data_IF_158072450517
#
_entry.id   IF_158072450517
#
_cell.length_a   1.000
_cell.length_b   1.000
_cell.length_c   1.000
_cell.angle_alpha   90.00
_cell.angle_beta   90.00
_cell.angle_gamma   90.00
#
_symmetry.space_group_name_H-M   'P 1'
#
loop_
_entity.id
_entity.type
_entity.pdbx_description
1 polymer ?
#
# COMPACT_ATOMS: atom_id res chain seq x y z
N UNK A 1 -18.22 -19.19 42.34
CA UNK A 1 -18.59 -18.65 41.16
C UNK A 1 -18.48 -17.19 40.73
N UNK A 2 -17.60 -17.44 39.83
CA UNK A 2 -16.90 -16.36 39.46
C UNK A 2 -15.72 -16.92 38.17
N UNK A 3 -16.36 -17.23 37.13
CA UNK A 3 -15.25 -17.70 35.88
C UNK A 3 -15.80 -17.39 35.08
N UNK A 4 -15.51 -15.89 34.33
CA UNK A 4 -16.38 -15.53 32.80
C UNK A 4 -15.99 -14.43 32.25
N UNK A 5 -14.96 -13.40 32.94
CA UNK A 5 -14.77 -12.22 32.30
C UNK A 5 -13.40 -12.20 31.76
N UNK A 6 -12.53 -13.41 31.36
CA UNK A 6 -11.30 -13.22 30.69
C UNK A 6 -11.17 -13.46 29.46
N UNK A 7 -12.90 -13.80 28.66
CA UNK A 7 -13.14 -14.09 27.35
C UNK A 7 -12.58 -13.41 26.46
N UNK A 8 -13.16 -12.58 26.19
CA UNK A 8 -13.25 -11.40 25.40
C UNK A 8 -12.38 -11.10 24.87
N UNK A 9 -11.09 -10.20 25.25
CA UNK A 9 -10.05 -9.36 24.94
C UNK A 9 -9.08 -10.17 24.47
N UNK A 10 -9.25 -11.36 24.91
CA UNK A 10 -8.10 -12.31 24.29
C UNK A 10 -8.24 -12.61 22.89
N UNK A 11 -9.46 -12.84 22.28
CA UNK A 11 -10.15 -14.05 21.30
C UNK A 11 -9.57 -12.56 20.03
N UNK A 12 -9.00 -11.18 20.31
CA UNK A 12 -9.06 -10.10 19.69
C UNK A 12 -7.64 -9.46 20.05
N UNK A 13 -6.75 -10.23 20.58
CA UNK A 13 -4.95 -10.47 20.22
C UNK A 13 -4.03 -10.13 19.14
N UNK A 14 -5.16 -9.48 18.04
CA UNK A 14 -4.37 -8.68 17.33
C UNK A 14 -4.23 -7.32 18.07
N UNK A 15 -2.78 -7.18 18.76
CA UNK A 15 -2.54 -5.78 18.15
C UNK A 15 -2.07 -5.11 17.29
N UNK A 16 -3.24 -4.45 16.65
CA UNK A 16 -3.25 -4.20 15.11
C UNK A 16 -2.58 -3.26 15.16
N UNK A 17 -1.13 -3.33 15.49
CA UNK A 17 -0.38 -2.13 14.52
C UNK A 17 -0.78 -2.57 12.96
N UNK A 18 -1.68 -1.73 12.69
CA UNK A 18 -1.70 -1.38 11.57
C UNK A 18 -0.54 -1.96 10.75
N UNK A 19 0.03 -2.94 9.86
CA UNK A 19 1.43 -3.02 9.06
C UNK A 19 0.99 -2.20 8.34
N UNK A 20 2.53 -1.27 8.49
CA UNK A 20 2.92 -0.58 7.14
C UNK A 20 1.96 -0.74 5.87
N UNK A 21 1.79 -0.13 4.92
CA UNK A 21 1.52 -0.31 3.88
C UNK A 21 3.11 -0.93 2.53
N UNK A 22 3.84 -0.96 3.15
CA UNK A 22 5.65 -1.34 2.38
C UNK A 22 5.40 -2.51 2.83
N UNK A 23 5.15 -3.05 4.12
CA UNK A 23 5.02 -4.65 5.18
C UNK A 23 3.87 -5.52 4.65
N UNK A 24 2.91 -4.50 4.38
CA UNK A 24 1.36 -5.33 3.24
C UNK A 24 2.34 -5.90 2.07
N UNK A 25 2.73 -5.04 0.89
CA UNK A 25 3.95 -5.46 -0.08
C UNK A 25 4.55 -6.28 0.03
N UNK A 26 5.39 -6.21 0.81
CA UNK A 26 6.63 -6.96 1.07
C UNK A 26 6.37 -8.39 1.91
N UNK A 27 5.09 -8.84 2.59
CA UNK A 27 4.30 -9.53 2.88
C UNK A 27 3.95 -10.35 2.25
N UNK A 28 3.02 -9.89 0.71
CA UNK A 28 2.53 -10.55 -0.53
C UNK A 28 3.49 -10.81 -1.57
N UNK A 29 4.16 -10.18 -1.71
CA UNK A 29 5.89 -9.98 -2.58
C UNK A 29 6.26 -11.50 -2.83
N UNK A 30 6.58 -11.69 -1.01
CA UNK A 30 7.15 -12.85 -1.25
C UNK A 30 6.48 -14.26 -1.94
N UNK A 31 5.25 -13.83 -1.90
CA UNK A 31 4.16 -15.42 -2.24
C UNK A 31 3.88 -15.57 -3.78
N UNK A 32 4.75 -14.27 -4.41
CA UNK A 32 4.10 -14.44 -5.83
C UNK A 32 5.25 -14.59 -6.25
N UNK A 33 4.64 -15.86 -7.31
CA UNK A 33 6.17 -16.18 -8.00
C UNK A 33 6.18 -15.90 -9.54
N UNK A 34 6.67 -16.02 -10.10
CA UNK A 34 7.23 -15.55 -11.56
C UNK A 34 6.99 -16.47 -12.39
N UNK A 35 5.12 -16.64 -12.69
CA UNK A 35 4.89 -16.90 -13.68
C UNK A 35 3.80 -16.53 -14.13
N UNK A 36 3.61 -15.72 -15.10
CA UNK A 36 2.41 -14.43 -15.73
C UNK A 36 1.18 -13.71 -14.60
N UNK A 37 2.25 -12.91 -14.59
CA UNK A 37 0.87 -11.84 -13.44
C UNK A 37 0.29 -11.25 -14.25
N UNK A 38 -1.14 -11.87 -14.44
CA UNK A 38 -2.29 -10.68 -13.90
C UNK A 38 -2.06 -10.09 -13.03
N UNK A 39 -3.10 -8.81 -13.52
CA UNK A 39 -3.39 -7.77 -12.64
C UNK A 39 -4.09 -8.23 -11.12
N UNK A 40 -4.63 -9.32 -11.40
CA UNK A 40 -5.04 -10.11 -9.82
C UNK A 40 -3.97 -11.06 -9.00
N UNK A 41 -2.84 -11.15 -10.22
CA UNK A 41 -1.71 -11.87 -9.29
C UNK A 41 -0.78 -11.20 -8.24
N UNK A 42 -0.93 -9.86 -9.07
CA UNK A 42 0.21 -8.79 -8.65
C UNK A 42 -0.13 -8.98 -6.86
N UNK A 43 0.91 -8.39 -6.04
CA UNK A 43 0.60 -7.77 -4.28
C UNK A 43 -0.33 -6.69 -4.56
N UNK A 44 -1.19 -6.41 -3.93
CA UNK A 44 -2.50 -5.47 -3.79
C UNK A 44 -2.17 -5.30 -2.24
N UNK A 45 -2.63 -3.80 -1.97
CA UNK A 45 -2.78 -3.74 -0.26
C UNK A 45 -4.29 -2.99 -0.78
N UNK A 46 -4.45 -3.15 0.20
CA UNK A 46 -6.22 -2.39 1.12
C UNK A 46 -5.90 -1.39 1.41
N UNK A 47 -6.58 -0.44 1.18
CA UNK A 47 -6.53 0.90 2.03
C UNK A 47 -7.74 0.99 1.93
N UNK A 48 -8.82 1.17 3.34
CA UNK A 48 -10.13 1.43 3.26
C UNK A 48 -10.86 0.28 2.52
N UNK A 49 -12.04 0.93 1.76
CA UNK A 49 -12.57 -0.47 0.91
C UNK A 49 -12.16 -0.91 -0.57
N UNK A 50 -10.66 0.02 -0.75
CA UNK A 50 -10.14 0.12 -2.11
C UNK A 50 -9.19 -0.70 -2.02
N UNK A 51 -8.74 -1.45 -3.37
CA UNK A 51 -7.30 -2.22 -3.70
C UNK A 51 -6.52 -1.32 -4.72
N UNK A 52 -5.18 -1.26 -3.66
CA UNK A 52 -4.38 -0.83 -4.53
C UNK A 52 -2.93 -1.70 -5.03
N UNK A 53 -2.30 -1.36 -6.01
CA UNK A 53 -1.58 -1.93 -6.43
C UNK A 53 -0.33 -1.26 -6.52
N UNK A 54 1.35 -1.25 -6.12
CA UNK A 54 2.35 -0.78 -6.41
C UNK A 54 2.78 -0.36 -7.86
N UNK A 55 2.92 0.91 -8.53
CA UNK A 55 2.97 0.77 -9.91
C UNK A 55 4.65 0.08 -10.46
N UNK A 56 5.11 0.27 -9.78
CA UNK A 56 6.57 -0.97 -10.13
C UNK A 56 5.98 -2.16 -10.86
N UNK A 57 5.03 -2.74 -10.23
CA UNK A 57 4.55 -4.16 -10.66
C UNK A 57 3.75 -4.16 -11.71
N UNK A 58 2.78 -3.32 -12.24
CA UNK A 58 2.17 -2.97 -13.49
C UNK A 58 2.89 -2.37 -14.59
N UNK A 59 3.99 -1.53 -14.28
CA UNK A 59 4.78 -0.85 -15.38
C UNK A 59 5.91 -1.94 -15.75
N UNK A 60 5.76 -3.12 -16.40
CA UNK A 60 6.30 -4.22 -16.84
C UNK A 60 8.00 -4.07 -16.49
N UNK A 61 8.29 -4.45 -16.06
CA UNK A 61 10.13 -5.35 -15.30
C UNK A 61 11.17 -4.69 -15.75
N UNK A 62 10.86 -3.95 -17.16
CA UNK A 62 11.71 -3.43 -18.53
C UNK A 62 11.60 -1.97 -18.25
N UNK A 63 10.35 -1.51 -17.81
CA UNK A 63 10.25 0.11 -18.02
C UNK A 63 10.75 1.15 -16.52
N UNK A 64 11.85 1.51 -16.69
CA UNK A 64 12.13 2.03 -15.19
C UNK A 64 11.18 3.11 -15.23
N UNK A 65 10.33 3.12 -13.72
CA UNK A 65 8.91 3.18 -13.23
C UNK A 65 9.50 4.77 -13.32
N UNK A 66 8.32 5.62 -13.00
CA UNK A 66 8.26 6.98 -12.56
C UNK A 66 9.87 7.25 -12.36
N UNK A 67 10.69 8.28 -12.75
CA UNK A 67 11.89 8.88 -12.60
C UNK A 67 11.67 10.17 -12.05
N UNK A 68 10.33 10.05 -11.17
CA UNK A 68 10.73 11.37 -9.92
C UNK A 68 11.09 11.42 -8.58
N UNK A 69 12.15 12.15 -8.40
CA UNK A 69 13.05 12.02 -7.21
C UNK A 69 11.99 12.26 -5.92
N UNK A 70 10.66 12.30 -5.75
CA UNK A 70 9.84 12.28 -4.85
C UNK A 70 9.51 10.56 -4.50
N UNK A 71 9.79 9.23 -5.81
CA UNK A 71 10.39 8.13 -5.19
C UNK A 71 10.96 7.72 -4.49
N UNK A 72 12.24 8.79 -3.79
CA UNK A 72 12.94 8.73 -3.16
C UNK A 72 12.49 8.60 -1.48
N UNK A 73 11.18 9.28 -1.13
CA UNK A 73 10.80 9.77 -0.18
C UNK A 73 9.22 8.69 0.21
N UNK A 74 8.70 7.80 -0.88
CA UNK A 74 7.89 7.24 -0.69
C UNK A 74 7.70 6.61 -2.14
N UNK A 75 6.67 5.95 -2.03
CA UNK A 75 6.13 4.99 -3.42
C UNK A 75 4.34 5.47 -4.19
N UNK A 76 4.55 4.95 -5.20
CA UNK A 76 3.17 5.02 -5.85
C UNK A 76 2.71 3.86 -5.99
N UNK A 77 1.30 4.15 -5.58
CA UNK A 77 0.17 2.87 -6.06
C UNK A 77 -1.18 3.62 -6.78
N UNK A 78 -1.12 3.31 -7.44
CA UNK A 78 -2.33 2.37 -8.33
C UNK A 78 -3.88 2.10 -8.26
N UNK A 79 -4.61 2.73 -7.95
CA UNK A 79 -6.27 1.70 -7.85
C UNK A 79 -6.52 1.08 -8.23
N UNK A 80 -6.87 -0.10 -7.84
CA UNK A 80 -7.24 -1.45 -9.27
C UNK A 80 -9.00 -1.34 -8.59
N UNK A 81 -9.82 -1.37 -9.65
CA UNK A 81 -10.90 -1.34 -9.80
C UNK A 81 -11.37 -2.93 -9.14
N UNK A 82 -12.76 -3.20 -9.04
CA UNK A 82 -13.15 -5.14 -8.64
C UNK A 82 -13.36 -5.31 -9.85
N UNK A 83 -13.02 -4.53 -11.22
CA UNK A 83 -13.05 -5.13 -12.56
C UNK A 83 -12.12 -5.49 -13.05
N UNK A 84 -10.78 -5.17 -12.22
CA UNK A 84 -9.39 -5.45 -12.54
C UNK A 84 -8.88 -4.39 -13.21
N UNK A 85 -9.08 -3.08 -13.40
CA UNK A 85 -8.73 -1.95 -14.16
C UNK A 85 -7.91 -0.84 -13.36
N UNK A 86 -6.97 -0.54 -14.18
CA UNK A 86 -6.18 0.21 -13.63
C UNK A 86 -6.90 2.24 -13.11
N UNK A 87 -6.82 2.34 -12.26
CA UNK A 87 -7.93 3.90 -11.94
C UNK A 87 -6.20 4.75 -11.77
N UNK A 88 -6.70 5.20 -10.36
CA UNK A 88 -6.16 6.60 -10.47
C UNK A 88 -4.65 6.56 -9.66
N UNK A 89 -3.72 6.51 -10.07
CA UNK A 89 -2.23 6.18 -8.92
C UNK A 89 -1.80 7.80 -7.98
N UNK A 90 -1.44 7.08 -7.03
CA UNK A 90 -1.07 8.21 -5.67
C UNK A 90 0.59 7.72 -5.27
N UNK A 91 0.98 8.87 -4.99
CA UNK A 91 2.07 8.51 -3.78
C UNK A 91 1.59 8.58 -2.63
N UNK A 92 2.31 7.74 -1.93
CA UNK A 92 2.43 7.62 -0.55
C UNK A 92 3.62 7.95 0.06
N UNK A 93 3.83 8.97 1.13
CA UNK A 93 4.74 9.03 2.28
C UNK A 93 5.43 8.22 2.84
N UNK A 94 6.31 7.43 2.72
CA UNK A 94 6.91 6.48 3.58
C UNK A 94 7.01 6.77 5.14
N UNK A 95 7.60 7.83 5.23
CA UNK A 95 7.34 8.30 6.84
C UNK A 95 6.20 7.95 7.70
N UNK A 96 5.12 8.74 6.90
CA UNK A 96 3.59 8.64 7.18
C UNK A 96 2.80 7.45 7.14
N UNK A 97 3.29 6.34 6.43
CA UNK A 97 3.25 4.77 6.02
C UNK A 97 3.72 4.36 7.52
N UNK A 98 5.22 4.76 7.80
CA UNK A 98 5.81 4.14 8.86
C UNK A 98 4.80 4.71 10.25
N UNK A 99 3.98 5.49 10.14
CA UNK A 99 3.45 6.58 11.54
C UNK A 99 1.92 5.53 11.24
N UNK A 100 1.71 4.50 10.56
CA UNK A 100 0.27 4.37 10.33
C UNK A 100 -0.72 5.12 9.96
N UNK A 101 -0.20 6.18 9.27
CA UNK A 101 -0.97 7.25 8.54
C UNK A 101 -0.82 7.47 7.23
N UNK A 102 -2.17 6.77 6.59
CA UNK A 102 -1.69 7.02 4.82
C UNK A 102 -2.49 8.37 4.22
N UNK A 103 -1.23 8.88 4.48
CA UNK A 103 -1.34 10.19 3.41
C UNK A 103 -1.02 9.68 2.19
N UNK A 104 -2.13 9.74 1.44
CA UNK A 104 -2.23 9.63 -0.20
C UNK A 104 -2.37 11.02 -0.76
N UNK A 105 -1.52 11.21 -1.83
CA UNK A 105 -1.27 12.09 -3.36
C UNK A 105 -1.75 11.39 -4.42
N UNK A 106 -2.44 12.56 -4.89
CA UNK A 106 -2.83 11.82 -6.80
C UNK A 106 -1.39 12.47 -7.45
N UNK A 107 -1.12 11.32 -8.05
CA UNK A 107 0.40 11.45 -8.77
C UNK A 107 0.63 11.84 -9.67
N UNK A 108 -0.64 13.12 -10.57
CA UNK A 108 -0.44 13.90 -11.65
C UNK A 108 0.33 14.84 -11.29
N UNK A 109 0.44 15.42 -10.13
CA UNK A 109 1.47 16.53 -9.72
C UNK A 109 2.17 16.08 -8.68
N UNK A 110 3.52 17.18 -8.15
CA UNK A 110 4.24 16.91 -7.45
C UNK A 110 4.05 17.56 -6.28
N UNK A 111 3.31 18.77 -6.59
CA UNK A 111 3.12 19.85 -5.83
C UNK A 111 2.43 19.94 -4.07
N UNK A 112 1.85 18.63 -4.32
CA UNK A 112 1.43 18.28 -2.74
C UNK A 112 1.94 17.48 -2.01
N UNK A 113 2.51 16.29 -2.84
CA UNK A 113 3.77 15.40 -2.23
C UNK A 113 4.82 16.42 -1.47
N UNK A 114 5.29 17.78 -2.66
CA UNK A 114 6.24 18.55 -2.43
C UNK A 114 6.07 19.51 -0.53
N UNK A 115 4.83 19.86 -1.13
CA UNK A 115 4.12 20.59 0.28
C UNK A 115 4.30 19.87 1.86
N UNK A 116 4.03 18.99 1.33
CA UNK A 116 3.81 17.37 2.56
C UNK A 116 5.30 17.36 3.11
N UNK A 117 5.90 17.35 2.43
CA UNK A 117 7.58 16.72 2.76
C UNK A 117 8.38 17.96 3.02
N UNK A 118 7.61 19.45 3.38
CA UNK A 118 8.32 20.94 3.34
C UNK A 118 7.93 20.91 5.26
N UNK A 119 6.74 19.98 5.66
CA UNK A 119 5.97 20.30 6.88
C UNK A 119 6.73 18.99 7.89
#
# INVERSE_FOLDING_TARGET
MAAQQQSLESLLGISSQRKSLKQQLDAVSIKTEAGRTTLADLPTVQIGCKKYIPEEYITNKNRKGRRSWIQAHGFFLTEVSPDLRTLQTYWVCSKCDERSKSSLFVATNTTSPIEHLRR
#
